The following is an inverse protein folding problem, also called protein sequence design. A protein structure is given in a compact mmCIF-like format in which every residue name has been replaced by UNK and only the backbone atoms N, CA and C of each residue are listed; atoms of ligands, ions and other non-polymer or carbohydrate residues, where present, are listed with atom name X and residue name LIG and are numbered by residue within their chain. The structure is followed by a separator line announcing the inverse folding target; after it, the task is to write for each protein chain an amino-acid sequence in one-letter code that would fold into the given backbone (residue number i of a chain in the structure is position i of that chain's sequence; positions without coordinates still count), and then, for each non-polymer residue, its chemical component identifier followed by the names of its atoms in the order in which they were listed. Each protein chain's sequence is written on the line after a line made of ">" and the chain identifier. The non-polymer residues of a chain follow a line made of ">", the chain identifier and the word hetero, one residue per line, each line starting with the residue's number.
data_IF_940690976157
#
_entry.id   IF_940690976157
#
_cell.length_a   1.000
_cell.length_b   1.000
_cell.length_c   1.000
_cell.angle_alpha   90.00
_cell.angle_beta   90.00
_cell.angle_gamma   90.00
#
_symmetry.space_group_name_H-M   'P 1'
#
loop_
_entity.id
_entity.type
_entity.pdbx_description
1 polymer ?
#
# COMPACT_ATOMS: atom_id res chain seq x y z
N UNK A 1 -11.31 2.10 -20.72
CA UNK A 1 -10.32 2.91 -21.29
C UNK A 1 -8.97 2.40 -20.96
N UNK A 2 -8.18 1.76 -22.27
CA UNK A 2 -7.01 1.51 -21.25
C UNK A 2 -6.02 2.33 -21.10
N UNK A 3 -5.32 1.76 -19.73
CA UNK A 3 -3.77 2.77 -19.48
C UNK A 3 -3.07 2.66 -20.83
N UNK A 4 -2.52 3.92 -20.90
CA UNK A 4 -1.56 4.05 -21.67
C UNK A 4 -0.11 3.44 -21.49
N UNK A 5 -0.18 2.62 -22.89
CA UNK A 5 0.94 1.45 -23.08
C UNK A 5 2.06 2.02 -22.64
N UNK A 6 2.70 3.01 -23.06
CA UNK A 6 3.91 3.64 -22.57
C UNK A 6 3.96 3.49 -20.97
N UNK A 7 3.30 3.63 -20.02
CA UNK A 7 3.74 3.17 -18.59
C UNK A 7 3.71 1.80 -18.33
N UNK A 8 2.88 1.07 -19.24
CA UNK A 8 3.05 -0.51 -18.82
C UNK A 8 4.66 -1.19 -19.16
N UNK A 9 4.49 -0.28 -20.31
CA UNK A 9 5.78 -0.40 -21.27
C UNK A 9 7.30 -0.39 -20.18
N UNK A 10 7.53 0.83 -19.54
CA UNK A 10 7.99 0.73 -18.75
C UNK A 10 8.42 0.17 -17.70
N UNK A 11 7.51 -0.55 -16.72
CA UNK A 11 7.28 -1.23 -15.69
C UNK A 11 7.71 -2.39 -16.32
N UNK A 12 7.11 -2.89 -17.59
CA UNK A 12 7.53 -4.54 -18.04
C UNK A 12 8.78 -4.40 -18.48
N UNK A 13 9.80 -3.52 -19.39
CA UNK A 13 11.08 -3.36 -19.62
C UNK A 13 11.91 -3.55 -18.49
N UNK A 14 11.44 -2.78 -17.53
CA UNK A 14 12.40 -3.29 -15.86
C UNK A 14 12.41 -4.56 -15.16
N UNK A 15 11.38 -5.30 -15.42
CA UNK A 15 10.90 -6.84 -15.64
C UNK A 15 11.53 -7.61 -16.26
N UNK A 16 12.21 -7.32 -18.04
CA UNK A 16 12.58 -8.26 -18.45
C UNK A 16 14.27 -7.67 -18.37
N UNK A 17 14.51 -6.98 -17.47
CA UNK A 17 16.33 -6.28 -17.20
C UNK A 17 16.89 -6.50 -15.84
N UNK A 18 15.82 -7.36 -15.12
CA UNK A 18 15.92 -7.63 -13.63
C UNK A 18 15.78 -9.26 -13.88
N UNK A 19 16.32 -10.72 -13.93
CA UNK A 19 15.66 -11.42 -14.07
C UNK A 19 14.88 -12.47 -12.98
N UNK A 20 14.92 -12.00 -11.69
CA UNK A 20 13.94 -12.05 -10.44
C UNK A 20 13.39 -11.09 -9.75
N UNK A 21 12.35 -10.77 -9.49
CA UNK A 21 11.57 -9.99 -8.09
C UNK A 21 12.70 -9.80 -6.89
N UNK A 22 13.51 -10.75 -6.45
CA UNK A 22 14.45 -10.66 -5.75
C UNK A 22 15.46 -9.45 -5.95
N UNK A 23 16.07 -9.82 -7.45
CA UNK A 23 16.92 -8.51 -7.65
C UNK A 23 16.39 -7.29 -7.79
N UNK A 24 15.75 -6.91 -8.44
CA UNK A 24 14.60 -5.85 -8.20
C UNK A 24 14.62 -5.25 -6.94
N UNK A 25 14.05 -6.13 -5.85
CA UNK A 25 13.77 -5.47 -5.21
C UNK A 25 15.35 -5.28 -3.89
N UNK A 26 16.03 -5.93 -4.03
CA UNK A 26 17.46 -5.44 -3.33
C UNK A 26 17.91 -4.28 -3.78
N UNK A 27 17.94 -3.68 -5.56
CA UNK A 27 18.25 -2.98 -6.19
C UNK A 27 17.62 -1.53 -6.19
N UNK A 28 16.50 -1.58 -6.03
CA UNK A 28 15.69 -0.21 -6.44
C UNK A 28 14.55 -0.42 -5.04
N UNK A 29 14.37 -1.49 -4.34
CA UNK A 29 13.84 -1.45 -2.94
C UNK A 29 12.29 -1.66 -3.25
N UNK A 30 11.70 -2.02 -4.28
CA UNK A 30 10.26 -2.45 -4.76
C UNK A 30 10.35 -3.38 -5.85
N UNK A 31 9.34 -3.87 -6.00
CA UNK A 31 9.14 -4.71 -7.30
C UNK A 31 7.10 -5.12 -7.03
N UNK A 32 6.75 -4.64 -8.51
CA UNK A 32 5.00 -4.89 -8.25
C UNK A 32 4.45 -6.55 -8.60
N UNK A 33 3.92 -7.08 -8.09
CA UNK A 33 3.03 -8.58 -8.29
C UNK A 33 1.82 -8.71 -8.57
N UNK A 34 1.83 -9.17 -9.76
CA UNK A 34 0.76 -9.20 -10.50
C UNK A 34 -0.87 -10.14 -9.63
N UNK A 35 -1.65 -9.69 -9.82
CA UNK A 35 -2.48 -10.67 -9.29
C UNK A 35 -2.55 -11.62 -8.01
N UNK A 36 -1.69 -10.97 -6.38
CA UNK A 36 -1.28 -11.60 -5.46
C UNK A 36 -2.44 -11.95 -4.53
N UNK A 37 -3.50 -11.17 -4.59
CA UNK A 37 -4.48 -11.53 -4.27
C UNK A 37 -5.61 -11.51 -5.13
N UNK A 38 -7.34 -12.57 -4.83
CA UNK A 38 -8.13 -12.45 -6.09
C UNK A 38 -9.47 -11.53 -4.87
N UNK A 39 -9.55 -10.71 -6.15
CA UNK A 39 -10.41 -9.69 -5.46
C UNK A 39 -11.95 -9.88 -5.34
N UNK A 40 -12.63 -11.15 -6.13
CA UNK A 40 -13.51 -11.39 -6.50
C UNK A 40 -14.03 -12.04 -5.13
N UNK A 41 -13.59 -12.68 -4.39
CA UNK A 41 -13.90 -13.04 -2.93
C UNK A 41 -13.81 -12.10 -1.90
N UNK A 42 -13.75 -10.92 -2.23
CA UNK A 42 -13.61 -9.81 -1.21
C UNK A 42 -15.02 -9.15 -1.63
N UNK A 43 -16.41 -9.45 -1.25
CA UNK A 43 -17.29 -8.49 -1.83
C UNK A 43 -17.56 -8.10 -0.45
N UNK A 44 -17.36 -6.62 -0.41
CA UNK A 44 -18.33 -5.79 0.79
C UNK A 44 -19.06 -4.85 -0.10
N UNK A 45 -20.16 -4.20 0.81
CA UNK A 45 -20.45 -2.52 0.45
C UNK A 45 -19.14 -1.77 0.65
N UNK A 46 -19.26 -0.47 -0.70
CA UNK A 46 -18.40 0.56 -0.37
C UNK A 46 -19.14 1.58 0.49
N UNK A 47 -17.89 1.88 1.67
CA UNK A 47 -18.63 2.75 2.83
C UNK A 47 -19.22 4.20 2.44
N UNK A 48 -20.40 4.44 2.82
CA UNK A 48 -20.31 6.03 2.62
C UNK A 48 -19.76 6.95 2.63
N UNK A 49 -19.63 8.09 1.57
CA UNK A 49 -18.78 8.95 1.64
C UNK A 49 -19.22 9.77 3.06
N UNK A 50 -18.09 9.75 3.87
CA UNK A 50 -18.11 10.66 4.89
C UNK A 50 -17.58 11.54 5.25
N UNK A 51 -16.93 12.33 4.28
CA UNK A 51 -16.41 13.90 4.12
C UNK A 51 -15.29 13.51 4.92
N UNK A 52 -15.14 14.58 5.56
CA UNK A 52 -13.69 15.14 6.30
C UNK A 52 -13.19 14.03 7.70
N UNK A 53 -13.50 12.86 7.60
CA UNK A 53 -13.98 12.15 8.98
C UNK A 53 -13.20 11.11 8.62
N UNK A 54 -11.98 10.15 9.75
CA UNK A 54 -11.33 8.99 9.18
C UNK A 54 -11.76 8.23 10.62
N UNK A 55 -12.99 7.25 10.10
CA UNK A 55 -14.03 6.56 10.92
C UNK A 55 -13.30 5.93 11.98
N UNK A 56 -12.13 5.21 11.32
CA UNK A 56 -11.26 4.27 12.21
C UNK A 56 -10.42 4.55 13.65
N UNK A 57 -10.17 5.93 13.38
CA UNK A 57 -9.41 6.51 14.29
C UNK A 57 -9.86 7.18 15.31
N UNK A 58 -11.16 7.50 15.16
CA UNK A 58 -11.67 8.39 16.27
C UNK A 58 -11.67 8.83 17.26
N UNK A 59 -9.98 9.51 17.06
CA UNK A 59 -9.34 10.39 17.73
C UNK A 59 -8.76 11.55 17.10
N UNK A 60 -8.97 12.45 16.60
CA UNK A 60 -7.60 13.55 16.92
C UNK A 60 -6.82 13.25 17.78
N UNK A 61 -5.67 12.61 18.09
CA UNK A 61 -5.08 12.58 18.78
C UNK A 61 -4.21 14.05 18.87
N UNK A 62 -4.36 15.15 19.24
CA UNK A 62 -3.68 16.13 19.89
C UNK A 62 -2.44 15.85 20.67
N UNK A 63 -1.56 16.01 20.20
CA UNK A 63 -0.44 15.49 20.89
C UNK A 63 0.27 16.91 20.97
N UNK A 64 0.38 17.38 22.50
CA UNK A 64 0.72 18.66 22.55
C UNK A 64 0.57 20.01 21.72
N UNK A 65 -1.12 20.18 21.66
CA UNK A 65 -1.93 21.49 21.44
C UNK A 65 -1.05 21.23 19.68
N UNK A 66 -0.51 20.54 19.31
CA UNK A 66 0.05 21.10 17.49
C UNK A 66 -1.00 19.39 17.01
N UNK A 67 -1.51 19.68 15.87
CA UNK A 67 -1.88 18.57 14.82
C UNK A 67 -0.92 17.33 14.89
N UNK A 68 -0.93 16.40 15.07
CA UNK A 68 -0.08 15.81 14.72
C UNK A 68 -0.36 15.99 13.18
N UNK A 69 1.28 15.94 11.84
CA UNK A 69 0.71 16.20 10.76
C UNK A 69 0.57 14.79 10.26
N UNK A 70 -0.93 14.70 9.97
CA UNK A 70 -1.50 13.56 9.15
C UNK A 70 -0.64 13.55 7.96
N UNK A 71 -0.42 12.26 8.23
CA UNK A 71 0.55 12.16 6.18
C UNK A 71 -0.70 11.91 5.01
N UNK A 72 -2.17 12.08 5.47
CA UNK A 72 -3.12 11.34 4.73
C UNK A 72 -3.99 13.22 5.14
N UNK A 73 -4.70 13.51 4.06
CA UNK A 73 -6.09 13.98 3.94
C UNK A 73 -7.23 13.37 4.74
N UNK A 74 -7.86 13.88 5.67
CA UNK A 74 -8.94 13.34 6.46
C UNK A 74 -9.92 12.76 5.16
N UNK A 75 -9.88 12.56 4.35
CA UNK A 75 -11.03 12.44 2.94
C UNK A 75 -10.86 10.63 3.22
N UNK A 76 -10.87 9.68 4.12
CA UNK A 76 -10.42 8.11 3.96
C UNK A 76 -11.73 7.48 5.24
N UNK A 77 -12.05 6.07 4.76
CA UNK A 77 -12.00 5.17 5.55
C UNK A 77 -11.21 4.55 6.03
N UNK A 78 -11.06 4.13 7.30
CA UNK A 78 -9.39 2.60 7.30
C UNK A 78 -9.91 1.60 8.27
N UNK A 79 -9.82 0.32 7.72
CA UNK A 79 -10.10 -0.31 9.13
C UNK A 79 -9.09 -1.78 9.51
N UNK A 80 -8.38 -1.42 10.50
CA UNK A 80 -7.52 -2.60 10.83
C UNK A 80 -7.34 -3.62 10.95
N UNK A 81 -6.94 -4.87 10.87
CA UNK A 81 -6.63 -6.30 11.06
C UNK A 81 -8.18 -6.69 11.09
N UNK A 82 -9.29 -5.86 9.89
CA UNK A 82 -10.30 -6.42 9.56
C UNK A 82 -9.94 -8.16 8.99
N UNK A 83 -11.27 -8.88 9.65
CA UNK A 83 -10.88 -10.59 9.13
C UNK A 83 -11.14 -10.88 7.86
N UNK A 84 -11.72 -10.23 6.90
CA UNK A 84 -12.17 -10.90 5.94
C UNK A 84 -10.38 -10.62 4.78
N UNK A 85 -9.90 -10.03 5.50
CA UNK A 85 -8.34 -10.43 5.40
C UNK A 85 -7.44 -11.12 5.46
N UNK A 86 -7.79 -11.80 6.94
CA UNK A 86 -6.44 -12.41 7.46
C UNK A 86 -5.93 -14.17 6.36
N UNK A 87 -6.63 -14.62 5.90
CA UNK A 87 -6.42 -15.33 5.02
C UNK A 87 -5.30 -14.84 3.75
N UNK A 88 -6.05 -14.03 3.11
CA UNK A 88 -5.16 -13.35 2.00
C UNK A 88 -4.12 -12.56 2.91
N UNK A 89 -3.71 -12.46 3.95
CA UNK A 89 -2.56 -11.82 4.99
C UNK A 89 -1.65 -12.78 4.70
N UNK A 90 -1.98 -13.98 4.95
CA UNK A 90 -0.98 -15.38 5.57
C UNK A 90 -0.47 -15.75 3.84
N UNK A 91 -1.36 -15.68 2.62
CA UNK A 91 -1.09 -16.12 1.45
C UNK A 91 -0.27 -15.23 0.79
N UNK A 92 -0.42 -14.07 1.25
CA UNK A 92 0.31 -12.76 0.59
C UNK A 92 1.76 -12.85 1.00
N UNK A 93 2.06 -13.33 2.36
CA UNK A 93 2.95 -13.28 3.21
C UNK A 93 3.72 -14.28 2.31
N UNK A 94 3.53 -15.85 2.51
CA UNK A 94 4.24 -16.47 1.46
C UNK A 94 4.39 -16.33 0.16
N UNK A 95 3.66 -15.54 -0.54
CA UNK A 95 4.04 -14.87 -1.96
C UNK A 95 5.63 -14.13 -2.12
N UNK A 96 5.11 -13.08 -1.02
CA UNK A 96 6.45 -12.03 -1.33
C UNK A 96 7.84 -12.89 -0.59
N UNK A 97 7.61 -13.90 0.38
CA UNK A 97 9.07 -14.51 0.64
C UNK A 97 9.37 -14.99 -0.06
N UNK A 98 8.67 -15.62 -1.24
CA UNK A 98 9.05 -16.59 -2.53
C UNK A 98 9.76 -15.58 -3.29
N UNK A 99 9.14 -14.43 -3.41
CA UNK A 99 9.86 -13.70 -4.53
C UNK A 99 10.81 -12.99 -3.59
N UNK A 100 10.79 -12.59 -2.73
CA UNK A 100 12.23 -11.30 -2.16
C UNK A 100 13.49 -12.95 -1.24
N UNK A 101 13.55 -14.17 -1.15
CA UNK A 101 14.07 -15.22 -0.73
C UNK A 101 14.31 -14.78 0.87
N UNK A 102 13.54 -14.39 1.47
CA UNK A 102 13.87 -14.19 2.57
C UNK A 102 12.15 -14.33 3.84
N UNK A 103 12.27 -14.86 5.02
CA UNK A 103 11.48 -15.05 5.70
C UNK A 103 10.65 -13.97 6.74
N UNK A 104 9.77 -14.04 6.59
CA UNK A 104 8.90 -13.24 7.62
C UNK A 104 8.27 -13.49 8.69
N UNK A 105 8.29 -12.06 9.39
CA UNK A 105 6.75 -12.36 10.36
C UNK A 105 6.17 -11.82 10.26
N UNK A 106 4.81 -11.77 10.47
CA UNK A 106 3.52 -11.02 10.50
C UNK A 106 3.79 -9.85 11.66
N UNK A 107 3.06 -8.81 11.09
CA UNK A 107 2.79 -7.48 12.31
C UNK A 107 1.35 -7.16 11.73
N UNK A 108 1.11 -6.60 11.32
CA UNK A 108 -0.11 -6.23 10.92
C UNK A 108 -0.99 -5.89 9.47
N UNK A 109 -2.50 -5.40 9.12
CA UNK A 109 -2.93 -5.41 8.26
C UNK A 109 -3.65 -4.12 8.61
N UNK A 110 -4.41 -3.82 7.05
CA UNK A 110 -5.33 -2.79 7.27
C UNK A 110 -6.14 -2.36 6.17
N UNK A 111 -6.74 -1.50 5.99
CA UNK A 111 -7.24 -1.45 4.36
C UNK A 111 -8.26 -0.12 4.76
N UNK A 112 -8.16 0.90 3.16
CA UNK A 112 -8.37 2.20 3.40
C UNK A 112 -9.60 2.33 2.29
N UNK A 113 -10.43 2.91 2.33
CA UNK A 113 -10.84 3.28 1.28
C UNK A 113 -10.56 4.75 0.67
N UNK A 114 -10.09 5.35 -0.13
CA UNK A 114 -9.77 7.02 -0.19
C UNK A 114 -11.12 7.39 -1.21
N UNK A 115 -11.30 8.67 -0.59
CA UNK A 115 -11.94 9.63 -1.96
C UNK A 115 -11.94 10.89 -2.40
N UNK A 116 -13.14 11.69 -3.08
CA UNK A 116 -12.38 12.97 -3.56
C UNK A 116 -11.79 13.97 -2.14
N UNK A 117 -10.30 14.40 -2.90
CA UNK A 117 -9.89 15.23 -1.88
C UNK A 117 -8.54 14.58 -0.53
N UNK A 118 -8.62 13.45 -1.04
CA UNK A 118 -7.54 12.39 -0.28
C UNK A 118 -6.31 12.57 -1.19
N UNK A 119 -5.03 12.78 -0.38
CA UNK A 119 -3.56 12.10 -0.33
C UNK A 119 -2.96 11.05 0.29
N UNK A 120 -1.62 11.13 0.26
CA UNK A 120 -0.82 10.69 1.11
C UNK A 120 0.59 11.17 0.66
N UNK A 121 0.99 12.04 1.90
CA UNK A 121 2.41 13.38 1.68
C UNK A 121 3.55 11.98 1.45
N UNK A 122 4.29 12.50 0.92
CA UNK A 122 5.51 11.63 0.64
C UNK A 122 6.30 11.34 1.91
N UNK A 123 6.52 10.11 2.56
CA UNK A 123 7.19 9.78 3.71
C UNK A 123 7.64 8.04 3.72
N UNK A 124 8.40 7.90 4.48
CA UNK A 124 8.34 6.63 4.85
C UNK A 124 8.16 5.83 6.19
N UNK A 125 7.92 4.28 5.79
CA UNK A 125 7.10 3.89 7.01
C UNK A 125 7.85 4.10 8.20
N UNK A 126 7.09 3.37 9.22
CA UNK A 126 7.43 2.77 10.15
C UNK A 126 7.98 1.79 10.56
N UNK A 127 8.92 1.34 11.56
CA UNK A 127 9.38 0.07 11.69
C UNK A 127 8.50 -1.32 11.80
N UNK A 128 7.73 -1.35 12.45
CA UNK A 128 6.48 -2.24 12.00
C UNK A 128 6.18 -2.36 10.51
N UNK A 129 6.92 -2.02 9.73
CA UNK A 129 6.16 -2.24 8.53
C UNK A 129 7.44 -1.89 7.50
N UNK A 130 8.69 -2.42 8.05
CA UNK A 130 9.70 -3.30 7.03
C UNK A 130 9.76 -3.50 5.91
N UNK A 131 8.83 -4.02 5.72
CA UNK A 131 8.18 -4.63 4.30
C UNK A 131 6.73 -4.81 3.90
N UNK A 132 6.49 -3.95 3.26
CA UNK A 132 5.16 -3.30 3.11
C UNK A 132 4.51 -3.80 1.52
N UNK A 133 3.28 -4.18 1.72
CA UNK A 133 2.85 -4.35 -0.01
C UNK A 133 1.37 -3.83 0.22
N UNK A 134 1.38 -2.71 -0.52
CA UNK A 134 0.01 -2.21 -1.12
C UNK A 134 -0.35 -2.82 -2.37
N UNK A 135 -2.08 -2.68 -1.67
CA UNK A 135 -2.92 -3.82 -2.89
C UNK A 135 -3.86 -3.41 -3.46
N UNK A 136 -3.88 -2.79 -4.55
CA UNK A 136 -5.28 -2.53 -5.26
C UNK A 136 -6.51 -3.54 -5.16
N UNK A 137 -7.54 -3.37 -4.64
CA UNK A 137 -8.71 -3.82 -4.21
C UNK A 137 -9.98 -3.68 -5.00
N UNK A 138 -10.20 -2.54 -5.48
CA UNK A 138 -11.18 -1.88 -6.27
C UNK A 138 -11.01 -0.26 -6.79
N UNK A 139 -11.75 0.24 -7.91
CA UNK A 139 -12.22 1.54 -7.83
C UNK A 139 -13.33 1.82 -8.43
N UNK A 140 -13.95 2.75 -8.54
CA UNK A 140 -14.30 3.27 -9.65
C UNK A 140 -14.35 4.53 -10.34
N UNK A 141 -12.94 4.80 -10.36
CA UNK A 141 -12.31 5.87 -11.20
C UNK A 141 -12.10 5.40 -12.58
N UNK A 142 -12.37 6.14 -13.58
CA UNK A 142 -11.79 6.53 -15.11
C UNK A 142 -10.57 6.53 -15.21
N UNK A 143 -9.96 7.38 -14.41
CA UNK A 143 -8.47 7.44 -14.12
C UNK A 143 -7.86 6.73 -14.05
N UNK A 144 -6.63 5.99 -13.50
CA UNK A 144 -5.85 5.11 -12.60
C UNK A 144 -5.42 6.27 -11.63
N UNK A 145 -5.54 5.84 -10.36
CA UNK A 145 -4.88 6.33 -9.63
C UNK A 145 -3.32 6.41 -8.96
N UNK A 146 -2.30 6.84 -9.15
CA UNK A 146 -0.90 6.31 -8.85
C UNK A 146 -0.46 6.37 -7.27
N UNK A 147 0.79 4.74 -7.25
CA UNK A 147 1.06 4.77 -6.09
C UNK A 147 2.78 5.18 -6.52
N UNK A 148 2.93 6.65 -5.74
CA UNK A 148 4.33 7.40 -5.87
C UNK A 148 5.57 6.40 -5.21
N UNK A 149 6.56 5.83 -5.97
CA UNK A 149 7.59 5.90 -4.93
C UNK A 149 9.48 6.33 -5.78
N UNK A 150 10.03 6.38 -4.29
CA UNK A 150 11.84 6.26 -4.96
C UNK A 150 12.11 4.99 -4.78
N UNK A 151 12.64 4.91 -5.64
CA UNK A 151 13.70 3.30 -6.13
C UNK A 151 15.05 3.85 -5.36
N UNK A 152 16.25 2.77 -5.63
CA UNK A 152 17.42 3.19 -4.35
C UNK A 152 17.88 4.08 -5.15
N UNK A 153 18.56 4.50 -6.34
CA UNK A 153 19.19 5.82 -6.83
C UNK A 153 18.27 7.21 -6.65
N UNK A 154 17.05 7.16 -5.21
CA UNK A 154 16.11 8.18 -5.13
C UNK A 154 15.40 8.67 -6.70
N UNK A 155 15.59 7.54 -7.50
CA UNK A 155 14.03 7.81 -9.08
C UNK A 155 13.02 7.85 -8.64
N UNK A 156 12.36 8.65 -9.56
CA UNK A 156 10.49 8.76 -9.18
C UNK A 156 10.00 8.10 -9.80
N UNK A 157 8.93 6.81 -9.03
CA UNK A 157 8.30 6.10 -10.19
C UNK A 157 6.88 6.27 -9.77
N UNK A 158 6.00 6.20 -10.89
CA UNK A 158 4.50 5.98 -10.78
C UNK A 158 3.76 4.45 -10.98
N UNK A 159 3.47 3.95 -10.37
CA UNK A 159 3.16 2.59 -10.16
C UNK A 159 1.18 2.87 -10.30
N UNK A 160 0.77 2.10 -11.64
CA UNK A 160 -0.56 1.95 -11.28
C UNK A 160 -0.73 0.70 -11.65
N UNK A 161 -1.61 0.44 -10.75
CA UNK A 161 -2.33 -1.09 -10.24
C UNK A 161 -3.45 -1.94 -10.59
N UNK A 162 -3.67 -2.36 -11.49
CA UNK A 162 -4.96 -3.13 -11.22
C UNK A 162 -5.75 -3.61 -10.34
N UNK A 163 -6.79 -4.33 -9.96
CA UNK A 163 -7.49 -4.70 -9.53
C UNK A 163 -6.74 -6.22 -8.94
N UNK A 164 -5.79 -6.57 -7.71
CA UNK A 164 -5.61 -7.69 -7.42
C UNK A 164 -4.35 -7.86 -7.52
N UNK A 165 -3.76 -6.79 -8.10
CA UNK A 165 -2.15 -6.47 -7.96
C UNK A 165 -1.71 -5.60 -6.72
N UNK A 166 -0.51 -5.81 -6.61
CA UNK A 166 0.10 -5.45 -5.36
C UNK A 166 1.48 -4.86 -5.68
N UNK A 167 2.41 -3.21 -5.01
CA UNK A 167 3.61 -3.25 -4.79
C UNK A 167 4.35 -3.65 -3.81
N UNK A 168 5.25 -4.67 -3.83
CA UNK A 168 6.23 -4.79 -3.01
C UNK A 168 7.52 -3.84 -2.70
N UNK A 169 7.25 -3.16 -1.63
CA UNK A 169 8.69 -2.44 -0.86
C UNK A 169 9.20 -2.54 0.30
N UNK A 170 10.16 -2.11 0.42
CA UNK A 170 11.23 -1.23 1.41
C UNK A 170 10.36 -0.27 2.63
N UNK A 171 9.30 -0.94 3.19
CA UNK A 171 8.89 0.34 4.08
C UNK A 171 9.21 1.55 4.73
N UNK A 172 10.37 0.95 4.95
CA UNK A 172 11.16 1.71 5.84
C UNK A 172 12.27 2.80 5.30
N UNK A 173 12.74 2.35 4.18
CA UNK A 173 13.73 2.76 3.53
C UNK A 173 13.23 3.60 2.49
N UNK A 174 11.89 3.03 1.75
CA UNK A 174 11.54 3.79 0.26
C UNK A 174 10.27 4.81 0.75
N UNK A 175 10.81 5.90 0.20
CA UNK A 175 10.06 7.28 0.12
C UNK A 175 8.75 6.84 -0.55
N UNK A 176 7.16 6.75 -0.36
CA UNK A 176 6.53 6.89 -1.26
C UNK A 176 5.12 7.47 -0.87
N UNK A 177 4.48 7.94 -1.52
CA UNK A 177 3.09 8.73 -1.61
C UNK A 177 2.01 8.60 -2.40
N UNK A 178 0.89 8.69 -2.09
CA UNK A 178 0.03 9.33 -2.50
C UNK A 178 -0.46 10.73 -3.67
N UNK A 179 -0.30 10.79 -5.14
CA UNK A 179 -0.85 12.75 -5.47
C UNK A 179 -2.22 12.59 -4.97
N UNK A 180 -2.48 14.02 -4.84
CA UNK A 180 -3.63 14.51 -4.85
C UNK A 180 -5.18 13.55 -5.47
N UNK A 181 -6.03 12.92 -5.00
CA UNK A 181 -7.36 12.00 -5.48
C UNK A 181 -7.23 12.76 -6.71
N UNK A 182 -8.09 12.22 -7.76
CA UNK A 182 -8.65 12.78 -9.17
C UNK A 182 -9.64 13.79 -8.46
N UNK A 183 -9.72 15.10 -9.13
CA UNK A 183 -11.19 15.83 -8.97
C UNK A 183 -12.25 14.69 -9.86
N UNK A 184 -12.81 14.08 -9.18
CA UNK A 184 -14.12 13.57 -9.36
C UNK A 184 -15.34 13.17 -8.86
N UNK A 185 -16.55 12.83 -8.59
CA UNK A 185 -18.14 13.19 -8.15
C UNK A 185 -17.49 12.25 -6.76
N UNK A 186 -18.19 12.70 -5.62
CA UNK A 186 -17.63 12.37 -4.36
C UNK A 186 -18.59 10.74 -4.41
N UNK A 187 -18.79 10.21 -4.64
CA UNK A 187 -19.03 8.72 -4.64
C UNK A 187 -17.83 8.09 -5.15
N UNK A 188 -17.19 8.56 -5.60
CA UNK A 188 -16.01 8.18 -6.36
C UNK A 188 -15.06 7.69 -5.53
N UNK A 189 -14.09 6.56 -5.18
CA UNK A 189 -13.44 5.62 -4.54
C UNK A 189 -12.33 5.15 -5.26
N UNK A 190 -11.60 4.98 -4.19
CA UNK A 190 -9.97 3.60 -4.34
C UNK A 190 -10.22 2.62 -3.23
N UNK A 191 -10.20 1.62 -3.26
CA UNK A 191 -10.04 0.60 -2.06
C UNK A 191 -8.43 0.21 -2.22
N UNK A 192 -7.62 0.23 -1.27
CA UNK A 192 -6.34 -0.37 -1.21
C UNK A 192 -6.21 -1.27 0.26
N UNK A 193 -5.59 -2.50 -0.05
CA UNK A 193 -5.30 -3.26 1.18
C UNK A 193 -3.58 -2.66 1.87
N UNK A 194 -3.30 -2.28 2.94
CA UNK A 194 -1.96 -2.20 3.05
C UNK A 194 -1.69 -3.81 4.42
N UNK A 195 -0.95 -4.57 3.88
CA UNK A 195 0.07 -5.64 4.59
C UNK A 195 1.47 -5.44 5.05
N UNK A 196 1.79 -5.47 6.43
CA UNK A 196 3.26 -5.25 6.80
C UNK A 196 3.61 -6.32 7.50
N UNK A 197 4.96 -6.46 7.31
CA UNK A 197 5.89 -7.86 8.20
C UNK A 197 7.20 -7.46 8.21
N UNK A 198 7.95 -7.91 9.07
CA UNK A 198 9.48 -7.48 9.25
C UNK A 198 10.23 -9.10 9.11
N UNK A 199 11.49 -8.83 8.06
CA UNK A 199 12.39 -9.69 8.54
C UNK A 199 12.83 -10.80 9.89
N UNK A 200 12.70 -11.81 9.67
CA UNK A 200 12.82 -12.75 10.68
C UNK A 200 14.23 -12.95 11.35
N UNK A 201 15.10 -12.29 10.62
CA UNK A 201 16.33 -12.38 10.99
C UNK A 201 16.86 -10.79 10.73
N UNK A 202 15.98 -9.84 10.33
CA UNK A 202 15.99 -8.48 10.69
C UNK A 202 16.19 -8.17 12.05
N UNK A 203 17.23 -6.65 11.96
CA UNK A 203 17.06 -5.89 13.54
C UNK A 203 15.79 -5.17 13.70
N UNK A 204 14.99 -5.16 12.94
CA UNK A 204 13.35 -5.14 13.38
C UNK A 204 12.09 -6.39 13.94
N UNK A 205 13.18 -7.45 13.84
CA UNK A 205 12.14 -8.80 14.34
C UNK A 205 11.14 -8.66 15.42
N UNK A 206 11.90 -7.77 16.38
CA UNK A 206 11.12 -7.44 17.57
C UNK A 206 9.75 -6.90 17.32
N UNK A 207 9.50 -5.89 16.37
CA UNK A 207 8.04 -5.72 16.05
C UNK A 207 7.60 -6.28 15.26
N UNK A 208 7.77 -8.00 15.50
CA UNK A 208 6.84 -9.10 15.16
C UNK A 208 5.40 -8.92 16.23
N UNK A 209 3.87 -9.45 15.39
CA UNK A 209 2.70 -9.01 15.75
C UNK A 209 2.70 -8.11 16.02
N UNK A 210 2.99 -6.72 15.64
CA UNK A 210 2.62 -5.70 16.40
C UNK A 210 1.13 -5.41 16.05
N UNK A 211 0.40 -4.85 16.96
CA UNK A 211 -0.82 -4.82 16.61
C UNK A 211 -1.19 -3.22 16.45
N UNK A 212 0.18 -2.54 16.30
CA UNK A 212 0.07 -1.49 15.32
C UNK A 212 0.52 -0.10 16.25
N UNK A 213 1.71 -0.34 17.60
CA UNK A 213 2.15 0.08 18.37
C UNK A 213 1.07 1.27 18.98
N UNK A 214 1.41 0.99 20.14
CA UNK A 214 0.94 2.01 21.09
C UNK A 214 1.45 2.97 21.18
#
# INVERSE_FOLDING_TARGET
>A
MDIPVELYQESDRRRNTSNTNHEQYDRDGFFVIKNIIDVSSLTEDVPEYCGMFDYTMGVKKEVDGKDEISTTSSNRHSRRNTPIFARAYLKVKQRIQKEIGKELYNTYWFDRYYFNGSYLTPHADRPACEISCSIHLGSNLETPWAFGILDGDDKQHELYLNPGDGVVYKGCERIHWRPAFPDVPDESYYHNAFFHYVLQSGLRSHYAYDNGGQ
#
